data_IF_805140088431
#
_entry.id   IF_805140088431
#
_cell.length_a   1.000
_cell.length_b   1.000
_cell.length_c   1.000
_cell.angle_alpha   90.00
_cell.angle_beta   90.00
_cell.angle_gamma   90.00
#
_symmetry.space_group_name_H-M   'P 1'
#
loop_
_entity.id
_entity.type
_entity.pdbx_description
1 polymer ?
#
# COMPACT_ATOMS: atom_id res chain seq x y z
N UNK A 1 -29.91 13.95 -42.31
CA UNK A 1 -29.92 13.45 -41.33
C UNK A 1 -30.03 12.30 -40.64
N UNK A 2 -29.34 11.86 -41.23
CA UNK A 2 -29.18 10.29 -41.40
C UNK A 2 -28.10 9.28 -41.20
N UNK A 3 -26.62 10.27 -40.71
CA UNK A 3 -25.03 10.28 -41.05
C UNK A 3 -24.74 10.11 -39.47
N UNK A 4 -25.40 11.02 -38.89
CA UNK A 4 -25.08 11.44 -37.64
C UNK A 4 -25.52 10.60 -36.36
N UNK A 5 -26.36 9.38 -36.54
CA UNK A 5 -26.32 8.49 -35.76
C UNK A 5 -25.53 7.55 -35.75
N UNK A 6 -25.07 6.54 -37.06
CA UNK A 6 -24.07 6.06 -36.94
C UNK A 6 -22.77 6.28 -36.02
N UNK A 7 -22.14 7.53 -36.28
CA UNK A 7 -20.91 7.83 -35.74
C UNK A 7 -21.46 8.37 -34.14
N UNK A 8 -22.57 8.91 -33.82
CA UNK A 8 -22.60 8.83 -32.47
C UNK A 8 -22.54 7.38 -31.83
N UNK A 9 -22.89 6.31 -32.24
CA UNK A 9 -23.24 5.11 -31.82
C UNK A 9 -21.67 4.54 -31.74
N UNK A 10 -21.18 4.78 -32.97
CA UNK A 10 -19.80 4.32 -33.12
C UNK A 10 -18.50 5.12 -31.91
N UNK A 11 -18.39 6.33 -31.57
CA UNK A 11 -18.02 7.41 -30.94
C UNK A 11 -18.40 6.84 -29.30
N UNK A 12 -19.64 5.98 -29.04
CA UNK A 12 -19.86 5.84 -27.86
C UNK A 12 -19.46 4.42 -27.71
N UNK A 13 -19.11 3.54 -28.44
CA UNK A 13 -18.65 2.16 -28.23
C UNK A 13 -17.38 1.91 -27.85
N UNK A 14 -16.53 2.89 -29.23
CA UNK A 14 -15.24 3.23 -28.91
C UNK A 14 -14.46 3.50 -27.95
N UNK A 15 -14.80 4.61 -27.14
CA UNK A 15 -15.18 5.29 -25.89
C UNK A 15 -15.30 4.16 -24.59
N UNK A 16 -16.08 3.48 -24.67
CA UNK A 16 -16.64 2.38 -23.99
C UNK A 16 -16.12 1.17 -23.62
N UNK A 17 -15.40 0.48 -24.59
CA UNK A 17 -14.17 -0.28 -24.99
C UNK A 17 -13.08 0.32 -24.81
N UNK A 18 -12.42 1.12 -25.00
CA UNK A 18 -11.33 1.82 -24.21
C UNK A 18 -11.21 1.94 -22.72
N UNK A 19 -12.42 2.75 -22.31
CA UNK A 19 -11.74 2.87 -21.00
C UNK A 19 -12.49 1.34 -20.11
N UNK A 20 -12.96 0.36 -20.61
CA UNK A 20 -12.47 -1.12 -19.99
C UNK A 20 -11.55 -1.92 -20.08
N UNK A 21 -10.53 -1.48 -21.11
CA UNK A 21 -9.43 -1.54 -21.28
C UNK A 21 -8.36 -1.46 -20.19
N UNK A 22 -8.31 -0.18 -19.63
CA UNK A 22 -7.61 0.22 -18.21
C UNK A 22 -7.29 -0.79 -17.52
N UNK A 23 -6.29 -1.84 -17.46
CA UNK A 23 -5.05 -1.78 -16.74
C UNK A 23 -5.27 -1.11 -15.31
N UNK A 24 -5.53 -1.06 -14.45
CA UNK A 24 -5.72 0.15 -13.20
C UNK A 24 -4.28 0.26 -12.67
N UNK A 25 -3.69 1.80 -12.89
CA UNK A 25 -2.89 2.10 -12.81
C UNK A 25 -2.42 2.70 -11.19
N UNK A 26 -1.25 1.58 -10.79
CA UNK A 26 -0.46 2.01 -9.27
C UNK A 26 -0.75 3.61 -9.27
N UNK A 27 -1.36 4.30 -8.04
CA UNK A 27 -0.65 5.68 -7.64
C UNK A 27 -0.72 5.36 -6.38
N UNK A 28 0.39 5.74 -5.68
CA UNK A 28 0.68 6.24 -4.38
C UNK A 28 0.28 7.74 -3.61
N UNK A 29 -0.16 7.83 -2.40
CA UNK A 29 -0.50 8.82 -1.55
C UNK A 29 0.10 9.35 -0.77
N UNK A 30 1.16 10.06 -0.88
CA UNK A 30 2.38 10.89 0.00
C UNK A 30 1.40 11.10 1.44
N UNK A 31 1.57 10.15 2.69
CA UNK A 31 1.26 10.60 4.18
C UNK A 31 2.27 11.69 4.28
N UNK A 32 1.82 12.60 5.26
CA UNK A 32 2.28 13.74 5.87
C UNK A 32 2.85 13.52 6.59
N UNK A 33 2.99 11.82 7.40
CA UNK A 33 3.58 11.26 8.05
C UNK A 33 3.65 9.79 8.60
N UNK A 34 4.49 9.40 9.41
CA UNK A 34 4.54 8.01 8.79
C UNK A 34 3.74 7.25 9.73
N UNK A 35 2.77 6.09 9.10
CA UNK A 35 1.74 4.92 9.69
C UNK A 35 2.37 3.91 9.77
N UNK A 36 2.09 3.10 10.74
CA UNK A 36 2.60 1.66 11.15
C UNK A 36 1.52 1.29 10.54
N UNK A 37 1.57 0.03 9.92
CA UNK A 37 0.33 -0.62 9.28
C UNK A 37 0.21 -1.81 10.48
N UNK A 38 -1.32 -1.70 10.64
CA UNK A 38 -2.21 -2.67 11.52
C UNK A 38 -1.36 -4.13 11.87
N UNK A 39 -1.12 -4.89 10.69
CA UNK A 39 -0.17 -6.32 10.80
C UNK A 39 0.67 -6.80 11.16
N UNK A 40 1.27 -5.07 11.80
CA UNK A 40 3.04 -5.54 12.38
C UNK A 40 2.97 -5.08 13.62
N UNK A 41 1.86 -4.10 14.35
CA UNK A 41 1.74 -3.26 15.70
C UNK A 41 2.02 -4.45 16.84
N UNK A 42 1.81 -5.67 16.61
CA UNK A 42 2.01 -6.96 17.46
C UNK A 42 3.44 -7.06 17.44
N UNK A 43 4.22 -7.31 16.19
CA UNK A 43 5.74 -7.30 16.73
C UNK A 43 6.19 -6.09 17.27
N UNK A 44 5.93 -4.74 16.77
CA UNK A 44 6.55 -3.44 16.47
C UNK A 44 6.22 -3.15 18.83
N UNK A 45 5.22 -3.42 19.04
CA UNK A 45 4.76 -3.41 20.47
C UNK A 45 5.84 -4.59 21.10
N UNK A 46 6.44 -5.61 20.54
CA UNK A 46 7.46 -6.93 21.47
C UNK A 46 8.87 -5.75 21.37
N UNK A 47 9.08 -5.02 20.17
CA UNK A 47 10.60 -4.49 20.38
C UNK A 47 10.50 -3.35 21.04
N UNK A 48 9.75 -2.57 21.09
CA UNK A 48 9.41 -0.96 21.74
C UNK A 48 9.59 -1.88 23.61
N UNK A 49 8.89 -2.60 23.72
CA UNK A 49 8.87 -3.15 24.78
C UNK A 49 10.21 -3.75 25.39
N UNK A 50 11.49 -4.26 24.69
CA UNK A 50 12.83 -4.61 24.50
C UNK A 50 13.80 -3.25 24.99
N UNK A 51 12.81 -2.31 24.54
CA UNK A 51 14.01 -1.43 24.53
C UNK A 51 13.67 -0.70 25.75
N UNK A 52 14.82 0.14 26.45
CA UNK A 52 14.59 1.34 27.51
C UNK A 52 14.55 2.41 26.99
N UNK A 53 13.14 3.11 27.18
CA UNK A 53 12.96 4.65 26.46
C UNK A 53 14.21 5.80 26.60
N UNK A 54 14.70 5.16 27.85
CA UNK A 54 15.34 6.50 29.05
C UNK A 54 16.96 5.98 28.43
N UNK A 55 16.94 5.15 28.15
CA UNK A 55 18.59 4.70 27.63
C UNK A 55 19.19 4.50 26.57
N UNK A 56 17.96 4.10 25.31
CA UNK A 56 17.89 3.89 23.89
C UNK A 56 18.49 2.74 23.49
N UNK A 57 18.47 1.67 25.12
CA UNK A 57 19.27 0.19 24.89
C UNK A 57 18.47 -0.72 24.73
N UNK A 58 19.01 -1.98 24.59
CA UNK A 58 18.13 -3.21 24.87
C UNK A 58 17.96 -3.49 26.13
N UNK A 59 16.85 -3.65 27.14
CA UNK A 59 16.66 -4.20 28.26
C UNK A 59 17.69 -5.80 27.95
N UNK A 60 18.61 -5.99 29.09
CA UNK A 60 19.62 -7.19 29.09
C UNK A 60 18.76 -8.27 28.75
N UNK A 61 17.92 -8.82 28.05
CA UNK A 61 17.66 -10.22 27.81
C UNK A 61 18.70 -10.55 27.40
N UNK A 62 19.22 -11.73 27.45
CA UNK A 62 20.14 -12.71 26.41
C UNK A 62 19.02 -12.94 24.94
N UNK A 63 19.30 -12.38 24.21
CA UNK A 63 19.04 -11.93 22.81
C UNK A 63 20.00 -13.31 22.95
N UNK A 64 18.65 -14.76 22.81
CA UNK A 64 18.91 -15.73 21.64
C UNK A 64 18.60 -15.23 20.44
N UNK A 65 19.64 -15.12 19.87
CA UNK A 65 19.88 -14.94 18.50
C UNK A 65 19.51 -16.32 17.88
N UNK A 66 18.39 -16.87 17.12
CA UNK A 66 18.49 -18.10 16.63
C UNK A 66 19.38 -18.24 15.61
N UNK A 67 20.45 -18.68 15.41
CA UNK A 67 21.77 -18.69 14.49
C UNK A 67 20.54 -19.36 13.61
N UNK A 68 20.86 -18.64 12.03
CA UNK A 68 20.46 -19.61 11.07
C UNK A 68 21.69 -20.24 10.82
N UNK A 69 21.07 -21.17 10.46
CA UNK A 69 21.78 -22.61 9.72
C UNK A 69 21.26 -22.28 7.92
#
# INVERSE_FOLDING_TARGET
MTAILPTFIYFFLTKLFFSWLAEGHFGFIKLPVSVYHPSHIAELTKILNMICFSCLQFKNLELRVPSRK
#
